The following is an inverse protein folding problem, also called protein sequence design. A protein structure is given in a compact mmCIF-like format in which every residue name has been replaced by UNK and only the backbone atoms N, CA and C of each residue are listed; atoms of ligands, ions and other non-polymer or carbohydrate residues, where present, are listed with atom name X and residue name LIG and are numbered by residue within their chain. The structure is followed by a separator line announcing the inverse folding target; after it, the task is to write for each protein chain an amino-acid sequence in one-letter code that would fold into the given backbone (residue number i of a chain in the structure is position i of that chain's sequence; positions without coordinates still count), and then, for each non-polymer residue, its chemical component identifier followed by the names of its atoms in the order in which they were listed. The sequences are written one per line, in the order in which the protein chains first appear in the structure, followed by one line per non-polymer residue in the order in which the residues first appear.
data_IF_803005248660
#
_entry.id   IF_803005248660
#
_cell.length_a   1.000
_cell.length_b   1.000
_cell.length_c   1.000
_cell.angle_alpha   90.00
_cell.angle_beta   90.00
_cell.angle_gamma   90.00
#
_symmetry.space_group_name_H-M   'P 1'
#
loop_
_entity.id
_entity.type
_entity.pdbx_description
1 polymer ?
#
# COMPACT_ATOMS: atom_id res chain seq x y z
N UNK A 1 96.71 19.70 -25.94
CA UNK A 1 95.52 20.60 -26.31
C UNK A 1 94.07 19.98 -26.07
N UNK A 2 93.16 19.33 -25.14
CA UNK A 2 91.77 19.09 -25.15
C UNK A 2 91.17 19.90 -23.93
N UNK A 3 90.28 20.94 -23.67
CA UNK A 3 90.00 21.02 -22.71
C UNK A 3 88.24 19.68 -22.53
N UNK A 4 88.41 19.73 -21.45
CA UNK A 4 87.22 18.48 -20.67
C UNK A 4 86.08 19.72 -20.00
N UNK A 5 84.82 19.74 -20.07
CA UNK A 5 83.69 20.74 -19.64
C UNK A 5 83.01 19.69 -19.05
N UNK A 6 83.38 19.53 -17.56
CA UNK A 6 82.05 18.70 -16.73
C UNK A 6 80.75 19.61 -16.61
N UNK A 7 79.76 18.92 -17.37
CA UNK A 7 78.43 19.59 -16.77
C UNK A 7 78.15 18.54 -15.68
N UNK A 8 77.54 19.41 -14.59
CA UNK A 8 76.89 18.65 -13.38
C UNK A 8 75.24 19.01 -13.78
N UNK A 9 74.70 17.81 -14.16
CA UNK A 9 73.27 17.64 -13.77
C UNK A 9 72.74 17.63 -12.29
N UNK A 10 72.08 18.40 -12.50
CA UNK A 10 70.91 19.01 -11.41
C UNK A 10 69.59 18.25 -11.18
N UNK A 11 69.47 16.77 -10.91
CA UNK A 11 67.93 16.31 -10.86
C UNK A 11 67.16 16.99 -9.91
N UNK A 12 66.47 17.91 -10.46
CA UNK A 12 65.28 17.83 -9.54
C UNK A 12 64.08 16.91 -9.73
N UNK A 13 63.74 16.41 -8.43
CA UNK A 13 62.65 15.97 -8.13
C UNK A 13 61.90 16.40 -7.98
N UNK A 14 60.60 16.16 -8.49
CA UNK A 14 59.58 16.99 -8.47
C UNK A 14 58.27 16.33 -7.89
N UNK A 15 58.30 16.28 -6.55
CA UNK A 15 57.86 14.93 -6.04
C UNK A 15 55.91 15.93 -5.96
N UNK A 16 55.28 15.12 -7.15
CA UNK A 16 53.82 15.17 -7.18
C UNK A 16 53.19 14.63 -6.41
N UNK A 17 52.50 15.05 -5.58
CA UNK A 17 51.31 14.78 -4.53
C UNK A 17 49.91 14.87 -5.29
N UNK A 18 50.07 13.42 -5.90
CA UNK A 18 48.44 13.37 -6.52
C UNK A 18 47.55 13.47 -5.08
N UNK A 19 47.11 14.21 -4.77
CA UNK A 19 45.78 14.10 -4.17
C UNK A 19 44.51 13.91 -4.31
N UNK A 20 44.90 12.25 -4.39
CA UNK A 20 43.30 11.48 -4.98
C UNK A 20 42.22 12.22 -4.13
N UNK A 21 41.93 13.27 -4.63
CA UNK A 21 40.13 13.25 -4.08
C UNK A 21 39.30 12.15 -4.57
N UNK A 22 39.51 11.39 -3.53
CA UNK A 22 37.95 10.59 -3.41
C UNK A 22 36.54 11.35 -3.42
N UNK A 23 36.40 11.76 -4.53
CA UNK A 23 34.95 12.36 -4.46
C UNK A 23 34.16 11.56 -3.86
N UNK A 24 33.60 10.73 -2.33
CA UNK A 24 32.26 10.46 -1.96
C UNK A 24 31.25 11.15 -2.63
N UNK A 25 31.13 10.54 -4.10
CA UNK A 25 29.30 11.46 -4.19
C UNK A 25 28.94 10.35 -3.32
N UNK A 26 28.76 11.01 -2.07
CA UNK A 26 27.07 10.75 -1.64
C UNK A 26 25.76 10.52 -2.81
N UNK A 27 25.50 9.24 -3.06
CA UNK A 27 24.18 9.60 -4.17
C UNK A 27 23.38 9.72 -2.27
N UNK A 28 22.76 10.66 -2.66
CA UNK A 28 21.03 10.69 -1.69
C UNK A 28 20.44 9.51 -1.79
N UNK A 29 20.40 8.92 -0.58
CA UNK A 29 19.20 8.10 -0.47
C UNK A 29 18.01 8.15 -1.31
N UNK A 30 17.49 7.14 -1.62
CA UNK A 30 16.31 7.25 -2.70
C UNK A 30 15.12 6.13 -2.04
N UNK A 31 14.30 6.97 -1.56
CA UNK A 31 12.80 6.38 -1.05
C UNK A 31 11.60 6.42 -2.03
N UNK A 32 11.48 5.36 -2.30
CA UNK A 32 9.97 5.41 -3.77
C UNK A 32 8.54 4.95 -2.96
N UNK A 33 7.55 6.32 -2.89
CA UNK A 33 6.50 6.39 -1.91
C UNK A 33 5.00 6.61 -3.09
N UNK A 34 4.27 5.87 -2.64
CA UNK A 34 3.12 5.98 -3.45
C UNK A 34 2.83 7.41 -3.94
N UNK A 35 2.14 7.70 -5.27
CA UNK A 35 2.05 9.11 -6.08
C UNK A 35 0.37 9.69 -5.55
N UNK A 36 -0.48 8.21 -4.86
CA UNK A 36 -2.00 9.13 -4.49
C UNK A 36 -1.65 9.31 -3.34
N UNK A 37 -2.60 10.89 -3.46
CA UNK A 37 -2.39 11.60 -2.31
C UNK A 37 -2.66 10.74 -0.45
N UNK A 38 -3.63 10.30 -0.44
CA UNK A 38 -3.85 9.40 1.23
C UNK A 38 -2.83 8.14 1.07
N UNK A 39 -2.02 7.86 -0.05
CA UNK A 39 -1.08 6.87 0.47
C UNK A 39 0.50 7.54 0.48
N UNK A 40 0.46 8.28 -0.52
CA UNK A 40 1.62 8.99 -0.12
C UNK A 40 2.02 9.58 1.50
N UNK A 41 0.58 10.57 1.71
CA UNK A 41 0.62 10.79 3.15
C UNK A 41 1.23 10.32 4.31
N UNK A 42 0.21 8.22 4.03
CA UNK A 42 0.86 7.66 4.89
C UNK A 42 1.99 7.03 5.17
N UNK A 43 2.19 7.24 4.02
CA UNK A 43 3.90 6.76 3.54
C UNK A 43 4.98 7.51 4.41
N UNK A 44 4.82 8.94 4.30
CA UNK A 44 5.44 10.26 5.24
C UNK A 44 5.11 10.00 5.95
N UNK A 45 3.97 9.91 6.88
CA UNK A 45 3.93 9.52 8.57
C UNK A 45 4.53 8.52 9.10
N UNK A 46 4.64 7.33 8.55
CA UNK A 46 5.57 6.17 9.16
C UNK A 46 6.53 6.13 8.91
N UNK A 47 7.17 6.89 7.56
CA UNK A 47 8.90 7.42 7.87
C UNK A 47 9.08 8.53 9.14
N UNK A 48 8.11 9.46 9.17
CA UNK A 48 8.50 10.67 10.34
C UNK A 48 8.12 9.52 11.69
N UNK A 49 7.09 8.54 11.53
CA UNK A 49 7.16 7.96 13.05
C UNK A 49 8.29 7.16 13.41
N UNK A 50 9.00 6.87 12.24
CA UNK A 50 10.66 6.52 12.60
C UNK A 50 11.50 7.24 12.48
N UNK A 51 11.51 8.04 12.48
CA UNK A 51 11.96 9.95 12.71
C UNK A 51 13.47 9.67 11.79
N UNK A 52 12.74 9.32 10.54
CA UNK A 52 13.91 9.53 9.26
C UNK A 52 13.34 10.93 8.65
N UNK A 53 12.19 11.42 8.63
CA UNK A 53 11.69 13.03 8.43
C UNK A 53 10.82 13.79 9.27
N UNK A 54 10.60 14.93 9.10
CA UNK A 54 9.55 15.34 9.37
C UNK A 54 8.71 16.21 9.18
N UNK A 55 7.52 16.57 9.37
CA UNK A 55 6.61 17.06 8.32
C UNK A 55 5.93 18.32 9.38
N UNK A 56 5.33 19.22 8.38
CA UNK A 56 4.87 20.67 8.95
C UNK A 56 3.94 19.84 9.87
N UNK A 57 3.73 21.12 11.00
CA UNK A 57 2.99 20.74 11.98
C UNK A 57 1.28 21.19 11.30
N UNK A 58 0.53 19.71 11.16
CA UNK A 58 -0.95 20.05 11.06
C UNK A 58 -1.31 19.57 9.50
N UNK A 59 -0.19 18.66 9.17
CA UNK A 59 -0.35 18.45 7.47
C UNK A 59 -1.23 16.94 7.80
N UNK A 60 -0.93 16.11 8.18
CA UNK A 60 -1.80 15.22 8.77
C UNK A 60 -1.89 13.86 7.79
N UNK A 61 -3.13 13.43 7.01
CA UNK A 61 -3.43 12.59 6.42
C UNK A 61 -3.29 13.11 5.13
N UNK A 62 -3.12 14.46 4.70
CA UNK A 62 -3.21 14.96 3.40
C UNK A 62 -1.74 15.72 3.13
N UNK A 63 -0.63 15.40 3.83
CA UNK A 63 1.22 15.15 3.75
C UNK A 63 1.56 15.04 2.33
N UNK A 64 2.32 15.99 1.51
CA UNK A 64 3.16 15.67 0.78
C UNK A 64 4.66 15.28 0.77
N UNK A 65 5.39 15.37 -0.01
CA UNK A 65 7.08 15.49 0.07
C UNK A 65 7.01 16.97 0.05
N UNK A 66 6.01 18.26 -0.36
CA UNK A 66 6.77 19.40 -0.11
C UNK A 66 6.69 19.63 1.40
N UNK A 67 5.61 18.85 1.89
CA UNK A 67 5.40 19.34 3.25
C UNK A 67 6.56 18.48 4.84
N UNK A 68 7.55 18.47 3.57
CA UNK A 68 8.58 17.92 4.82
C UNK A 68 9.78 18.90 5.73
N UNK A 69 9.43 19.44 6.87
CA UNK A 69 10.08 20.31 7.43
C UNK A 69 11.97 20.24 7.63
N UNK A 70 11.94 18.63 7.92
CA UNK A 70 13.52 18.37 8.23
C UNK A 70 13.54 16.71 7.25
N UNK A 71 14.56 16.93 6.81
CA UNK A 71 14.90 15.85 6.01
C UNK A 71 16.75 15.54 6.34
N UNK A 72 16.92 14.68 7.75
CA UNK A 72 18.19 14.90 8.11
C UNK A 72 19.36 13.62 7.13
N UNK A 73 18.48 13.19 6.42
CA UNK A 73 19.70 11.71 5.93
C UNK A 73 19.45 12.17 4.27
N UNK A 74 18.76 13.53 3.78
CA UNK A 74 18.58 13.75 2.65
C UNK A 74 18.15 13.11 1.53
N UNK A 75 17.16 12.46 1.77
CA UNK A 75 16.35 11.63 1.19
C UNK A 75 16.29 12.09 -0.15
N UNK A 76 16.13 11.55 -1.17
CA UNK A 76 15.51 11.85 -2.38
C UNK A 76 14.41 10.87 -2.55
N UNK A 77 12.84 11.39 -2.33
CA UNK A 77 11.74 11.08 -2.80
C UNK A 77 11.62 10.68 -4.02
N UNK A 78 10.50 9.27 -4.60
CA UNK A 78 10.48 9.31 -5.71
C UNK A 78 8.60 8.96 -5.70
N UNK A 79 7.80 9.18 -5.78
CA UNK A 79 6.58 8.89 -6.19
C UNK A 79 6.14 8.41 -7.60
N UNK A 80 5.48 7.02 -7.12
CA UNK A 80 5.55 6.30 -7.91
C UNK A 80 3.91 5.82 -7.83
N UNK A 81 3.25 5.68 -8.81
CA UNK A 81 2.43 4.56 -8.59
C UNK A 81 2.20 3.22 -7.95
N UNK A 82 1.11 3.54 -6.83
CA UNK A 82 1.57 1.99 -5.55
C UNK A 82 1.46 0.63 -6.59
N UNK A 83 0.80 0.34 -7.21
CA UNK A 83 1.27 -0.85 -8.32
C UNK A 83 2.49 -0.93 -9.16
N UNK A 84 3.19 0.00 -9.13
CA UNK A 84 4.56 -0.28 -9.14
C UNK A 84 5.72 -0.30 -8.67
N UNK A 85 5.17 0.03 -7.22
CA UNK A 85 6.39 0.13 -6.17
C UNK A 85 7.13 -0.90 -5.82
N UNK A 86 6.58 -2.42 -5.85
CA UNK A 86 7.12 -3.89 -5.89
C UNK A 86 8.31 -4.03 -6.85
N UNK A 87 8.06 -2.86 -8.24
CA UNK A 87 8.71 -3.35 -9.58
C UNK A 87 10.17 -2.45 -9.60
N UNK A 88 10.24 -1.29 -8.91
CA UNK A 88 11.17 -0.62 -8.54
C UNK A 88 11.71 -0.34 -7.74
N UNK A 89 11.69 -1.33 -6.49
CA UNK A 89 12.13 -2.07 -5.38
C UNK A 89 13.55 -1.83 -5.54
N UNK A 90 14.09 -2.78 -6.48
CA UNK A 90 15.57 -2.93 -6.51
C UNK A 90 16.27 -1.65 -7.15
N UNK A 91 15.77 -0.47 -7.64
CA UNK A 91 16.22 0.64 -8.20
C UNK A 91 16.45 1.94 -7.63
N UNK A 92 16.15 1.39 -6.44
CA UNK A 92 16.07 2.73 -5.00
C UNK A 92 16.34 1.68 -4.02
N UNK A 93 16.76 3.03 -2.88
CA UNK A 93 17.55 2.38 -1.52
C UNK A 93 16.64 1.45 -0.51
N UNK A 94 15.40 2.18 -0.81
CA UNK A 94 14.07 1.99 -0.12
C UNK A 94 12.51 2.00 -0.75
N UNK A 95 11.81 1.42 -0.21
CA UNK A 95 9.98 1.84 -0.73
C UNK A 95 8.92 1.42 0.08
N UNK A 96 8.10 2.27 0.11
CA UNK A 96 7.32 2.23 1.00
C UNK A 96 6.09 1.76 0.30
N UNK A 97 5.53 0.66 0.56
CA UNK A 97 4.89 -0.51 -0.33
C UNK A 97 3.33 -0.80 0.64
N UNK A 98 2.47 -0.53 -0.15
CA UNK A 98 1.24 -0.90 0.50
C UNK A 98 0.93 -2.63 0.49
N UNK A 99 0.42 -2.99 1.48
CA UNK A 99 0.37 -4.45 1.54
C UNK A 99 -0.18 -5.29 0.68
N UNK A 100 -1.35 -5.36 0.00
CA UNK A 100 -1.95 -6.08 -1.08
C UNK A 100 -0.65 -6.12 -2.37
N UNK A 101 -0.01 -5.38 -2.67
CA UNK A 101 1.02 -4.93 -3.59
C UNK A 101 2.26 -6.13 -3.18
N UNK A 102 2.49 -5.63 -2.11
CA UNK A 102 3.76 -5.96 -1.17
C UNK A 102 3.33 -7.87 -1.59
N UNK A 103 1.91 -7.99 -1.08
CA UNK A 103 1.59 -10.07 -1.43
C UNK A 103 1.54 -10.35 -2.40
N UNK A 104 1.02 -9.57 -3.17
CA UNK A 104 0.79 -9.80 -4.68
C UNK A 104 2.34 -10.30 -5.11
N UNK A 105 3.34 -9.33 -5.16
CA UNK A 105 4.83 -9.34 -4.95
C UNK A 105 5.65 -10.50 -4.74
N UNK A 106 4.72 -10.90 -3.76
CA UNK A 106 5.69 -12.16 -2.67
C UNK A 106 5.87 -11.70 -1.56
N UNK A 107 5.96 -10.88 -0.86
CA UNK A 107 6.56 -10.59 -0.10
C UNK A 107 5.58 -10.22 1.09
N UNK A 108 6.50 -10.83 2.68
CA UNK A 108 5.76 -11.07 3.96
C UNK A 108 5.55 -9.41 4.32
N UNK A 109 4.55 -9.07 4.27
CA UNK A 109 4.40 -7.81 5.41
C UNK A 109 5.54 -7.05 6.46
N UNK A 110 4.45 -8.17 7.62
CA UNK A 110 5.55 -8.96 8.84
C UNK A 110 6.99 -9.00 9.05
N UNK A 111 7.28 -10.03 7.75
CA UNK A 111 8.84 -10.82 8.10
C UNK A 111 9.81 -10.06 7.55
N UNK A 112 9.07 -9.55 5.94
CA UNK A 112 10.37 -8.57 4.90
C UNK A 112 10.57 -7.61 4.92
N UNK A 113 9.68 -6.27 5.92
CA UNK A 113 9.57 -5.05 5.53
C UNK A 113 10.50 -4.82 6.80
N UNK A 114 11.51 -3.50 6.03
CA UNK A 114 12.06 -3.22 7.99
C UNK A 114 11.49 -2.36 8.91
N UNK A 115 10.44 -1.66 8.37
CA UNK A 115 9.51 -0.81 9.13
C UNK A 115 8.15 -1.26 9.06
N UNK A 116 7.11 -1.26 9.81
CA UNK A 116 6.24 -1.31 9.47
C UNK A 116 5.07 -0.43 10.08
N UNK A 117 3.60 0.08 9.74
CA UNK A 117 3.22 0.75 10.20
C UNK A 117 2.16 0.17 11.24
N UNK A 118 1.93 1.25 12.46
CA UNK A 118 1.16 0.08 13.35
C UNK A 118 -0.68 -0.11 12.88
N UNK A 119 -1.42 -0.94 13.55
CA UNK A 119 -2.61 -1.24 13.02
C UNK A 119 -3.24 -0.13 13.68
N UNK A 120 -3.48 0.61 13.03
CA UNK A 120 -5.24 1.54 13.23
C UNK A 120 -5.87 0.99 12.44
N UNK A 121 -7.19 1.08 12.74
CA UNK A 121 -8.74 1.41 12.72
C UNK A 121 -8.60 2.38 11.27
N UNK A 122 -8.01 3.46 11.32
CA UNK A 122 -8.18 4.70 10.16
C UNK A 122 -7.97 4.06 9.01
N UNK A 123 -7.45 2.98 8.70
CA UNK A 123 -6.87 2.38 7.23
C UNK A 123 -7.64 1.12 7.11
N UNK A 124 -9.04 1.10 7.60
CA UNK A 124 -9.57 -0.21 7.41
C UNK A 124 -10.42 -0.22 6.00
N UNK A 125 -9.38 -1.67 5.66
CA UNK A 125 -10.25 -2.00 4.16
C UNK A 125 -11.80 -2.19 4.02
N UNK A 126 -11.89 -1.57 3.15
CA UNK A 126 -13.94 -1.44 3.12
C UNK A 126 -14.34 -2.49 2.15
N UNK A 127 -15.97 -2.68 2.16
CA UNK A 127 -16.70 -2.69 1.47
C UNK A 127 -17.51 -1.82 1.08
N UNK A 128 -17.45 -1.04 -0.69
CA UNK A 128 -18.36 -0.11 -1.11
C UNK A 128 -19.28 -0.58 -2.00
N UNK A 129 -20.19 0.71 -1.69
CA UNK A 129 -21.32 0.89 -3.01
C UNK A 129 -21.71 2.00 -3.62
N UNK A 130 -22.32 2.03 -4.39
CA UNK A 130 -22.79 3.19 -4.78
C UNK A 130 -23.99 3.57 -4.44
N UNK A 131 -23.70 4.87 -3.85
CA UNK A 131 -24.84 5.41 -3.02
C UNK A 131 -25.95 4.95 -3.43
N UNK A 132 -27.11 5.10 -2.38
CA UNK A 132 -28.40 4.62 -2.67
C UNK A 132 -28.76 3.10 -2.61
N UNK A 133 -27.38 2.34 -2.59
CA UNK A 133 -27.09 0.99 -2.55
C UNK A 133 -26.94 -0.05 -1.39
N UNK A 134 -26.84 0.79 -0.58
CA UNK A 134 -26.45 -0.14 1.14
C UNK A 134 -27.24 -0.71 1.92
N UNK A 135 -28.57 -0.03 1.53
CA UNK A 135 -29.51 -1.27 2.22
C UNK A 135 -29.96 -2.68 1.18
N UNK A 136 -30.26 -2.47 0.28
CA UNK A 136 -30.14 -3.65 -0.83
C UNK A 136 -29.78 -4.81 -0.29
N UNK A 137 -30.73 -5.88 -0.47
CA UNK A 137 -30.51 -7.38 0.21
C UNK A 137 -29.34 -8.15 -0.32
N UNK A 138 -28.80 -7.75 -1.61
CA UNK A 138 -27.84 -8.05 -2.39
C UNK A 138 -26.34 -7.42 -1.30
N UNK A 139 -26.38 -6.07 -1.19
CA UNK A 139 -25.39 -5.52 -0.03
C UNK A 139 -25.52 -6.10 1.15
N UNK A 140 -26.96 -6.42 1.89
CA UNK A 140 -26.70 -7.26 3.08
C UNK A 140 -25.93 -8.36 3.25
N UNK A 141 -26.53 -9.29 2.34
CA UNK A 141 -26.19 -10.59 2.33
C UNK A 141 -24.71 -10.61 1.84
N UNK A 142 -24.23 -9.37 1.63
CA UNK A 142 -22.67 -9.83 0.97
C UNK A 142 -21.87 -9.31 2.15
N UNK A 143 -22.37 -8.45 2.60
CA UNK A 143 -21.67 -7.67 4.51
C UNK A 143 -21.89 -8.91 5.15
N UNK A 144 -23.24 -9.63 5.31
CA UNK A 144 -22.95 -10.49 6.27
C UNK A 144 -22.17 -11.49 6.10
N UNK A 145 -21.83 -12.25 4.64
CA UNK A 145 -20.97 -13.12 3.89
C UNK A 145 -19.68 -12.48 4.42
N UNK A 146 -18.82 -11.21 4.60
CA UNK A 146 -17.96 -11.20 4.70
C UNK A 146 -17.52 -10.63 6.37
N UNK A 147 -18.92 -10.25 7.07
CA UNK A 147 -18.24 -10.42 8.80
C UNK A 147 -18.63 -12.22 9.16
N UNK A 148 -18.17 -13.12 8.43
CA UNK A 148 -18.46 -14.39 9.31
C UNK A 148 -17.32 -14.99 9.83
N UNK A 149 -17.89 -15.85 10.84
CA UNK A 149 -16.41 -16.31 11.50
C UNK A 149 -15.24 -17.00 10.71
N UNK A 150 -16.27 -17.67 9.03
CA UNK A 150 -15.04 -18.43 8.21
C UNK A 150 -14.33 -17.29 7.46
N UNK A 151 -14.24 -16.00 7.48
CA UNK A 151 -14.13 -15.01 6.81
C UNK A 151 -12.47 -14.76 7.60
N UNK A 152 -13.17 -14.54 9.12
CA UNK A 152 -12.21 -13.62 10.21
C UNK A 152 -10.74 -15.05 10.36
N UNK A 153 -11.49 -16.21 10.51
CA UNK A 153 -10.67 -17.52 10.64
C UNK A 153 -9.87 -17.50 9.74
N UNK A 154 -10.05 -17.67 8.20
CA UNK A 154 -9.23 -17.66 7.14
C UNK A 154 -8.20 -16.08 7.80
N UNK A 155 -8.53 -15.44 7.46
CA UNK A 155 -7.63 -13.90 7.33
C UNK A 155 -6.50 -14.15 8.75
N UNK A 156 -7.17 -14.83 9.58
CA UNK A 156 -5.89 -14.97 10.82
C UNK A 156 -5.01 -16.46 10.94
N UNK A 157 -5.39 -17.22 9.81
CA UNK A 157 -4.77 -18.30 9.52
C UNK A 157 -4.07 -18.39 8.33
N UNK A 158 -4.67 -17.28 7.27
CA UNK A 158 -3.69 -17.26 5.99
C UNK A 158 -2.43 -16.09 6.27
N UNK A 159 -3.19 -15.14 6.72
CA UNK A 159 -2.28 -14.19 7.05
C UNK A 159 -1.35 -13.71 8.05
N UNK A 160 -1.12 -14.16 9.08
CA UNK A 160 -0.27 -14.42 10.28
C UNK A 160 -0.39 -13.06 10.61
N UNK A 161 -0.92 -12.32 10.83
CA UNK A 161 -1.05 -10.83 11.32
C UNK A 161 -0.63 -9.67 10.35
N UNK A 162 -0.39 -10.19 9.38
CA UNK A 162 0.04 -8.70 8.16
C UNK A 162 -1.30 -8.87 7.59
N UNK A 163 -2.28 -9.23 7.55
CA UNK A 163 -3.76 -9.01 7.25
C UNK A 163 -4.44 -8.98 8.72
N UNK A 164 -5.29 -7.92 8.84
CA UNK A 164 -5.70 -8.37 10.30
C UNK A 164 -7.61 -7.94 10.19
N UNK A 165 -8.10 -8.85 10.53
CA UNK A 165 -9.71 -8.83 10.64
C UNK A 165 -10.45 -7.68 11.89
N UNK A 166 -11.08 -6.72 10.88
CA UNK A 166 -11.15 -5.69 11.92
C UNK A 166 -12.91 -5.87 12.80
N UNK A 167 -13.60 -7.06 11.87
CA UNK A 167 -14.81 -7.47 12.35
C UNK A 167 -14.78 -8.26 14.13
N UNK A 168 -15.83 -7.24 14.74
CA UNK A 168 -15.21 -7.49 16.28
C UNK A 168 -16.45 -9.03 16.63
N UNK A 169 -17.49 -8.88 16.26
CA UNK A 169 -18.44 -10.15 16.28
C UNK A 169 -18.55 -11.17 15.13
N UNK A 170 -17.51 -11.78 14.53
CA UNK A 170 -18.37 -12.48 13.54
C UNK A 170 -19.21 -13.30 13.76
N UNK A 171 -20.09 -14.03 12.28
CA UNK A 171 -21.31 -14.33 12.17
C UNK A 171 -21.50 -15.61 11.57
N UNK A 172 -22.45 -16.45 11.88
CA UNK A 172 -22.59 -17.00 11.03
C UNK A 172 -22.95 -17.12 8.97
N UNK A 173 -22.55 -15.73 8.87
CA UNK A 173 -22.58 -15.62 8.02
C UNK A 173 -23.63 -14.89 6.67
N UNK A 174 -24.76 -15.06 7.50
CA UNK A 174 -26.34 -14.73 7.31
C UNK A 174 -27.40 -13.40 7.84
N UNK A 175 -27.09 -12.45 7.04
CA UNK A 175 -28.12 -11.98 7.96
C UNK A 175 -30.01 -11.99 7.63
N UNK A 176 -30.56 -12.28 8.97
CA UNK A 176 -31.54 -12.78 9.09
C UNK A 176 -32.47 -11.75 8.65
N UNK A 177 -32.54 -10.21 7.47
CA UNK A 177 -33.36 -9.45 7.61
C UNK A 177 -33.25 -9.64 5.75
N UNK A 178 -32.35 -10.32 5.57
CA UNK A 178 -32.29 -10.57 3.81
C UNK A 178 -33.13 -11.87 3.36
N UNK A 179 -33.91 -11.42 2.53
CA UNK A 179 -34.48 -12.51 1.56
C UNK A 179 -33.90 -13.58 0.53
N UNK A 180 -33.08 -14.16 1.32
CA UNK A 180 -32.24 -14.84 0.16
C UNK A 180 -33.15 -15.75 -0.43
N UNK A 181 -34.50 -15.82 -0.13
CA UNK A 181 -35.10 -16.83 -1.22
C UNK A 181 -35.61 -15.69 -2.50
N UNK A 182 -35.65 -14.70 -2.50
CA UNK A 182 -35.76 -13.62 -3.67
C UNK A 182 -34.26 -13.62 -4.16
N UNK A 183 -33.10 -13.95 -3.79
CA UNK A 183 -31.98 -13.78 -4.28
C UNK A 183 -31.27 -14.97 -4.92
N UNK A 184 -31.96 -15.99 -4.35
CA UNK A 184 -31.71 -17.03 -5.29
C UNK A 184 -31.65 -16.95 -6.91
N UNK A 185 -30.70 -17.90 -6.89
CA UNK A 185 -30.06 -17.72 -8.90
C UNK A 185 -29.94 -16.43 -8.92
N UNK A 186 -29.82 -15.11 -8.45
CA UNK A 186 -29.11 -13.98 -8.61
C UNK A 186 -27.62 -13.81 -8.71
N UNK A 187 -26.88 -12.98 -9.21
CA UNK A 187 -25.44 -12.68 -9.07
C UNK A 187 -25.62 -11.20 -8.38
N UNK A 188 -24.22 -11.52 -7.52
CA UNK A 188 -23.26 -10.29 -6.89
C UNK A 188 -22.18 -10.46 -7.56
N UNK A 189 -21.82 -9.10 -7.74
CA UNK A 189 -20.67 -8.60 -8.60
C UNK A 189 -19.82 -7.78 -7.57
N UNK A 190 -18.23 -7.99 -7.43
CA UNK A 190 -17.43 -7.43 -6.79
C UNK A 190 -15.88 -6.96 -7.22
N UNK A 191 -15.59 -5.81 -7.62
CA UNK A 191 -14.21 -5.42 -7.56
C UNK A 191 -13.41 -5.29 -6.63
N UNK A 192 -12.27 -5.98 -7.05
CA UNK A 192 -11.21 -6.38 -6.07
C UNK A 192 -9.91 -6.17 -6.28
N UNK A 193 -8.88 -6.06 -5.82
CA UNK A 193 -7.57 -6.08 -5.52
C UNK A 193 -7.09 -7.77 -5.82
N UNK A 194 -6.08 -8.32 -6.23
CA UNK A 194 -6.14 -9.95 -6.02
C UNK A 194 -5.80 -10.22 -4.56
N UNK A 195 -4.87 -9.67 -4.29
CA UNK A 195 -4.80 -10.02 -2.87
C UNK A 195 -4.71 -8.71 -2.06
N UNK A 196 -5.22 -9.23 -0.43
CA UNK A 196 -5.83 -10.41 0.24
C UNK A 196 -7.36 -10.34 -0.05
N UNK A 197 -7.45 -9.34 -1.13
CA UNK A 197 -9.13 -9.05 -1.04
C UNK A 197 -9.81 -9.86 -1.75
N UNK A 198 -9.69 -10.52 -2.72
CA UNK A 198 -10.00 -11.52 -3.84
C UNK A 198 -10.04 -12.86 -3.18
N UNK A 199 -8.95 -12.97 -2.71
CA UNK A 199 -8.72 -14.28 -2.06
C UNK A 199 -9.87 -14.17 -0.49
N UNK A 200 -10.28 -13.26 0.15
CA UNK A 200 -11.33 -13.39 1.29
C UNK A 200 -12.25 -13.17 0.38
N UNK A 201 -12.69 -12.71 -0.76
CA UNK A 201 -13.79 -12.91 -0.89
C UNK A 201 -14.12 -13.82 -1.62
N UNK A 202 -13.28 -15.26 -1.94
CA UNK A 202 -13.53 -16.44 -2.07
C UNK A 202 -14.05 -17.44 -1.00
N UNK A 203 -14.21 -16.69 0.46
CA UNK A 203 -14.93 -17.46 1.03
C UNK A 203 -16.34 -17.31 1.19
N UNK A 204 -16.52 -15.55 0.80
CA UNK A 204 -17.60 -15.27 1.01
C UNK A 204 -18.40 -15.63 -0.34
N UNK A 205 -17.84 -16.09 -1.10
CA UNK A 205 -18.45 -16.93 -2.24
C UNK A 205 -18.81 -18.28 -2.42
N UNK A 206 -18.27 -19.21 -1.00
CA UNK A 206 -18.75 -20.01 -0.58
C UNK A 206 -20.10 -19.96 0.61
N UNK A 207 -19.83 -18.69 1.37
CA UNK A 207 -20.87 -18.73 2.45
C UNK A 207 -22.44 -18.61 1.22
N UNK A 208 -22.27 -17.62 0.21
CA UNK A 208 -23.45 -17.18 -0.80
C UNK A 208 -24.02 -18.73 -1.03
N UNK A 209 -23.18 -19.16 -1.93
CA UNK A 209 -23.25 -20.13 -3.02
C UNK A 209 -24.35 -21.36 -1.79
N UNK A 210 -24.12 -21.84 -0.56
CA UNK A 210 -25.26 -22.26 0.72
C UNK A 210 -26.69 -21.79 0.27
N UNK A 211 -26.93 -20.34 -0.67
CA UNK A 211 -28.10 -19.77 -0.34
C UNK A 211 -28.25 -19.47 -1.51
N UNK A 212 -27.91 -20.70 -2.86
CA UNK A 212 -27.80 -20.16 -3.97
C UNK A 212 -27.70 -18.87 -4.96
N UNK A 213 -26.86 -18.02 -4.25
CA UNK A 213 -26.77 -16.51 -4.61
C UNK A 213 -24.94 -16.66 -5.51
N UNK A 214 -25.20 -16.07 -6.22
CA UNK A 214 -23.55 -16.59 -6.92
C UNK A 214 -23.01 -14.81 -6.41
N UNK A 215 -21.74 -14.96 -6.40
CA UNK A 215 -20.60 -14.11 -6.29
C UNK A 215 -19.61 -13.85 -7.57
N UNK A 216 -19.62 -13.20 -8.19
CA UNK A 216 -18.53 -13.24 -9.42
C UNK A 216 -17.60 -11.81 -8.68
N UNK A 217 -16.23 -12.38 -8.35
CA UNK A 217 -15.52 -11.65 -8.09
C UNK A 217 -14.48 -11.08 -9.27
N UNK A 218 -14.13 -9.68 -9.93
CA UNK A 218 -13.63 -9.07 -11.07
C UNK A 218 -12.35 -8.49 -10.80
N UNK A 219 -11.01 -9.29 -10.50
CA UNK A 219 -9.90 -8.38 -9.80
C UNK A 219 -9.40 -7.73 -11.00
N UNK A 220 -8.95 -6.21 -10.22
CA UNK A 220 -8.32 -4.97 -10.81
C UNK A 220 -7.03 -4.56 -9.90
N UNK A 221 -5.76 -4.60 -10.75
CA UNK A 221 -4.71 -4.00 -10.41
C UNK A 221 -4.04 -2.92 -10.46
N UNK A 222 -5.11 -1.59 -9.93
CA UNK A 222 -5.10 -0.49 -9.92
C UNK A 222 -6.16 0.15 -8.80
N UNK A 223 -5.64 1.70 -8.67
CA UNK A 223 -6.99 2.13 -7.45
C UNK A 223 -7.98 2.90 -8.11
N UNK A 224 -7.99 2.84 -9.39
CA UNK A 224 -8.70 3.68 -9.69
C UNK A 224 -10.67 2.87 -10.61
N UNK A 225 -10.16 2.16 -11.15
CA UNK A 225 -10.95 1.58 -12.15
C UNK A 225 -12.11 0.59 -11.19
N UNK A 226 -12.06 0.13 -9.73
CA UNK A 226 -12.64 -0.23 -8.76
C UNK A 226 -13.76 0.21 -8.60
N UNK A 227 -13.30 1.76 -8.56
CA UNK A 227 -14.64 2.53 -7.68
C UNK A 227 -15.24 3.38 -9.24
N UNK A 228 -14.49 3.40 -10.50
CA UNK A 228 -15.25 3.93 -11.58
C UNK A 228 -16.58 2.88 -11.94
N UNK A 229 -16.52 1.38 -11.97
CA UNK A 229 -17.01 0.73 -12.29
C UNK A 229 -18.17 0.75 -11.45
N UNK A 230 -18.02 0.51 -10.00
CA UNK A 230 -18.72 0.89 -9.01
C UNK A 230 -19.61 2.48 -9.19
N UNK A 231 -19.33 3.35 -9.31
CA UNK A 231 -20.00 4.67 -9.64
C UNK A 231 -20.67 4.56 -10.89
N UNK A 232 -20.51 3.99 -11.84
CA UNK A 232 -21.24 3.79 -13.03
C UNK A 232 -22.18 2.57 -13.11
N UNK A 233 -22.36 1.55 -12.11
CA UNK A 233 -23.17 0.85 -11.88
C UNK A 233 -22.90 -0.75 -12.66
N UNK A 234 -21.99 -0.80 -13.17
CA UNK A 234 -21.55 -1.74 -13.97
C UNK A 234 -21.52 -3.07 -12.89
N UNK A 235 -20.66 -2.93 -11.84
CA UNK A 235 -20.35 -3.57 -10.56
C UNK A 235 -21.02 -3.14 -9.17
N UNK A 236 -21.63 -3.95 -8.52
CA UNK A 236 -22.39 -3.50 -7.46
C UNK A 236 -21.90 -2.89 -6.48
N UNK A 237 -20.05 -3.50 -6.17
CA UNK A 237 -19.68 -3.31 -5.24
C UNK A 237 -18.41 -3.04 -5.22
N UNK A 238 -17.06 -2.80 -4.63
CA UNK A 238 -15.94 -3.13 -4.56
C UNK A 238 -15.00 -3.28 -3.32
N UNK A 239 -13.95 -3.46 -2.82
CA UNK A 239 -13.26 -4.33 -1.98
C UNK A 239 -11.64 -4.30 -2.49
N UNK A 240 -11.34 -3.14 -1.70
CA UNK A 240 -9.54 -2.78 -1.89
C UNK A 240 -9.03 -1.42 -1.37
N UNK A 241 -9.48 -0.66 -0.73
CA UNK A 241 -9.41 0.36 -0.04
C UNK A 241 -9.66 0.86 1.15
N UNK A 242 -9.63 1.89 1.74
CA UNK A 242 -10.06 2.63 2.89
C UNK A 242 -10.72 3.84 2.92
N UNK A 243 -11.53 4.27 3.72
CA UNK A 243 -12.35 5.64 4.28
C UNK A 243 -11.47 6.62 3.30
N UNK A 244 -10.55 6.94 4.24
CA UNK A 244 -9.15 8.17 3.52
C UNK A 244 -9.79 8.57 2.07
N UNK A 245 -9.08 7.17 1.40
CA UNK A 245 -8.96 7.23 -0.13
C UNK A 245 -9.93 7.16 -0.67
N UNK A 246 -11.66 6.46 -0.33
CA UNK A 246 -12.49 6.22 -0.94
C UNK A 246 -13.20 8.37 -0.73
N UNK A 247 -13.04 8.70 0.27
CA UNK A 247 -13.25 10.08 0.46
C UNK A 247 -12.82 11.10 -0.60
N UNK A 248 -11.24 10.87 -0.74
CA UNK A 248 -10.58 11.61 -1.46
C UNK A 248 -10.71 11.26 -2.97
N UNK A 249 -11.19 9.99 -3.45
CA UNK A 249 -11.45 9.34 -4.55
C UNK A 249 -13.13 10.44 -5.31
N UNK A 250 -13.80 10.25 -4.07
CA UNK A 250 -15.25 10.85 -4.49
C UNK A 250 -14.85 12.47 -4.69
N UNK A 251 -14.17 12.87 -3.79
CA UNK A 251 -13.79 14.40 -3.66
C UNK A 251 -13.38 15.41 -5.57
N UNK A 252 -11.97 13.96 -5.58
CA UNK A 252 -11.27 14.02 -7.16
C UNK A 252 -11.80 13.72 -8.15
N UNK A 253 -13.25 13.13 -8.30
CA UNK A 253 -13.77 12.18 -9.36
C UNK A 253 -15.42 12.74 -9.36
N UNK A 254 -15.67 13.47 -8.67
CA UNK A 254 -17.45 13.52 -8.44
C UNK A 254 -18.06 12.31 -8.40
N UNK A 255 -17.72 11.32 -7.76
CA UNK A 255 -18.35 9.74 -7.85
C UNK A 255 -19.43 10.18 -6.46
N UNK A 256 -20.22 8.88 -6.41
CA UNK A 256 -20.77 8.95 -5.36
C UNK A 256 -21.01 7.53 -4.62
N UNK A 257 -19.67 6.76 -4.00
CA UNK A 257 -19.64 5.87 -3.55
C UNK A 257 -19.16 6.17 -1.85
N UNK A 258 -20.03 5.13 -0.93
CA UNK A 258 -20.07 4.87 0.00
C UNK A 258 -20.15 3.87 1.17
N UNK A 259 -19.18 4.02 1.90
CA UNK A 259 -18.64 2.55 2.69
C UNK A 259 -19.99 1.57 3.65
N UNK A 260 -20.02 0.28 3.09
CA UNK A 260 -20.38 -0.32 4.05
C UNK A 260 -20.26 -1.52 5.07
N UNK A 261 -19.21 -1.19 5.28
CA UNK A 261 -18.38 -2.19 6.24
C UNK A 261 -16.87 -2.28 6.25
N UNK A 262 -16.42 -2.44 7.19
CA UNK A 262 -14.90 -2.35 7.74
C UNK A 262 -15.07 -4.51 7.94
N UNK A 263 -13.76 -4.64 6.92
CA UNK A 263 -13.46 -5.98 6.70
C UNK A 263 -12.26 -6.55 7.86
N UNK A 264 -11.09 -5.53 7.39
CA UNK A 264 -9.32 -5.91 7.88
C UNK A 264 -8.79 -4.54 7.77
N UNK A 265 -7.48 -4.96 8.01
CA UNK A 265 -6.75 -3.65 8.26
C UNK A 265 -5.27 -4.42 7.78
N UNK A 266 -4.47 -3.51 6.67
CA UNK A 266 -3.70 -4.07 5.81
C UNK A 266 -1.98 -2.87 6.34
N UNK A 267 -1.30 -3.14 7.26
CA UNK A 267 -0.40 -2.38 7.95
C UNK A 267 0.49 -2.16 6.53
N UNK A 268 0.75 -0.67 6.15
CA UNK A 268 1.73 0.08 5.14
C UNK A 268 3.38 -0.52 5.66
N UNK A 269 4.03 -0.91 4.89
CA UNK A 269 5.76 -1.50 5.52
C UNK A 269 6.75 -0.34 4.36
N UNK A 270 7.59 -0.59 4.94
CA UNK A 270 9.08 -0.13 4.70
C UNK A 270 9.97 -1.00 4.03
N UNK A 271 10.49 -1.07 2.68
CA UNK A 271 11.03 -2.52 1.96
C UNK A 271 12.34 -1.50 1.98
N UNK A 272 13.57 -2.53 1.95
CA UNK A 272 14.60 -2.78 1.78
C UNK A 272 15.14 -3.15 -0.11
N UNK A 273 15.32 -2.09 -0.76
CA UNK A 273 15.74 -2.47 -1.87
C UNK A 273 17.10 -2.52 -2.41
N UNK A 274 18.36 -1.29 -2.76
CA UNK A 274 19.28 -1.56 -2.36
C UNK A 274 20.10 -1.72 -1.16
N UNK A 275 19.11 -1.18 0.23
CA UNK A 275 19.65 -1.44 1.24
C UNK A 275 19.05 -2.67 1.76
N UNK A 276 19.44 -3.14 2.91
CA UNK A 276 19.21 -4.60 2.87
C UNK A 276 18.46 -4.29 4.67
N UNK A 277 19.46 -3.00 5.31
CA UNK A 277 18.99 -2.86 6.45
C UNK A 277 18.59 -0.99 7.04
N UNK A 278 18.06 -0.62 7.82
CA UNK A 278 18.00 0.68 8.01
C UNK A 278 19.12 1.56 8.84
N UNK A 279 20.63 0.72 8.72
CA UNK A 279 21.88 1.29 9.06
C UNK A 279 21.39 2.66 7.97
N UNK A 280 21.51 3.09 7.04
CA UNK A 280 21.82 3.83 6.31
C UNK A 280 20.74 5.40 6.62
N UNK A 281 20.05 5.12 7.18
CA UNK A 281 18.51 6.33 7.96
C UNK A 281 19.01 5.96 9.56
N UNK A 282 19.92 5.89 10.68
CA UNK A 282 20.52 6.29 10.99
C UNK A 282 21.51 6.90 11.94
#
# INVERSE_FOLDING_TARGET
MKKFLSAALAAILTAVTVFSFTACSSSNLTIAVPNDTTNEARALLLLEAQGYIKLEEGVGITATIKDIAENPHNIEFKEVEAAQLPNVLQDVDYAVINSNYAIEAGLNPTADSLAIEGSSSAYSNILAVKEGNENTDKVKALVAALESQKVADFITEKYDGSVVSVVEAPTDGYDATVDYAALAGQKITVAASPAPHAEILELAVEVLAEKDVTLEVIEFTDYVQPNMVVDSGEIDANYFQHVPYLDDFNAQNNTAIVSVSAIHVEPLGLYGGKQKTLDALK
#
